data_IF_393638236928
#
_entry.id   IF_393638236928
#
_cell.length_a   1.000
_cell.length_b   1.000
_cell.length_c   1.000
_cell.angle_alpha   90.00
_cell.angle_beta   90.00
_cell.angle_gamma   90.00
#
_symmetry.space_group_name_H-M   'P 1'
#
loop_
_entity.id
_entity.type
_entity.pdbx_description
1 polymer ?
#
# COMPACT_ATOMS: atom_id res chain seq x y z
N UNK A 1 -51.35 12.91 14.75
CA UNK A 1 -51.48 13.95 14.72
C UNK A 1 -51.17 13.91 16.11
N UNK A 2 -50.06 14.34 17.01
CA UNK A 2 -49.54 15.93 17.33
C UNK A 2 -48.97 15.71 18.80
N UNK A 3 -48.60 16.56 19.23
CA UNK A 3 -47.01 16.38 19.78
C UNK A 3 -46.71 16.35 20.88
N UNK A 4 -45.36 16.33 21.53
CA UNK A 4 -44.84 17.40 22.81
C UNK A 4 -43.79 17.42 22.91
N UNK A 5 -43.25 18.49 22.30
CA UNK A 5 -41.54 18.60 22.82
C UNK A 5 -41.87 19.74 24.23
N UNK A 6 -40.59 20.52 24.51
CA UNK A 6 -39.55 20.05 25.42
C UNK A 6 -39.97 21.23 26.39
N UNK A 7 -38.97 20.79 27.60
CA UNK A 7 -39.03 21.85 28.61
C UNK A 7 -38.28 21.09 29.47
N UNK A 8 -36.80 21.96 30.52
CA UNK A 8 -36.42 23.21 30.47
C UNK A 8 -35.14 22.70 31.48
N UNK A 9 -34.22 23.52 30.85
CA UNK A 9 -33.53 24.53 31.75
C UNK A 9 -33.35 24.64 33.38
N UNK A 10 -31.71 25.02 33.55
CA UNK A 10 -31.05 25.58 34.56
C UNK A 10 -30.72 24.88 35.50
N UNK A 11 -29.76 24.58 35.80
CA UNK A 11 -29.17 25.39 37.37
C UNK A 11 -29.06 24.59 38.72
N UNK A 12 -27.69 25.04 39.08
CA UNK A 12 -27.01 25.35 40.45
C UNK A 12 -27.07 24.02 40.93
N UNK A 13 -26.03 23.63 41.40
CA UNK A 13 -25.47 23.44 42.90
C UNK A 13 -25.70 23.95 43.86
N UNK A 14 -25.44 23.61 45.04
CA UNK A 14 -24.86 23.50 46.46
C UNK A 14 -24.68 22.37 47.39
N UNK A 15 -23.24 22.73 48.13
CA UNK A 15 -23.46 22.54 49.55
C UNK A 15 -22.88 21.12 49.34
N UNK A 16 -21.21 21.06 49.72
CA UNK A 16 -20.28 21.29 51.12
C UNK A 16 -20.85 19.87 52.22
N UNK A 17 -20.22 19.05 52.62
CA UNK A 17 -20.34 18.87 54.35
C UNK A 17 -21.19 17.48 54.26
N UNK A 18 -20.42 16.59 54.69
CA UNK A 18 -19.98 15.78 55.92
C UNK A 18 -18.87 15.02 56.07
N UNK A 19 -18.40 15.00 57.15
CA UNK A 19 -17.01 14.09 57.21
C UNK A 19 -17.31 12.41 58.05
N UNK A 20 -16.59 11.56 57.09
CA UNK A 20 -15.76 10.49 57.82
C UNK A 20 -14.77 10.20 57.52
N UNK A 21 -13.73 10.74 58.76
CA UNK A 21 -12.42 10.44 58.99
C UNK A 21 -12.44 8.50 59.05
N UNK A 22 -11.35 8.20 58.02
CA UNK A 22 -10.20 6.73 57.69
C UNK A 22 -9.42 7.14 57.58
N UNK A 23 -8.67 7.18 58.06
CA UNK A 23 -7.02 7.09 58.40
C UNK A 23 -6.48 6.77 57.26
N UNK A 24 -5.72 7.70 56.68
CA UNK A 24 -4.92 7.92 55.10
C UNK A 24 -3.64 7.09 55.62
N UNK A 25 -2.99 6.24 55.22
CA UNK A 25 -1.38 6.13 55.07
C UNK A 25 -0.59 7.15 54.84
N UNK A 26 0.54 7.53 55.45
CA UNK A 26 1.12 8.20 55.17
C UNK A 26 1.75 8.50 53.79
N UNK A 27 1.80 10.24 53.30
CA UNK A 27 2.43 10.11 52.09
C UNK A 27 3.66 9.68 51.17
N UNK A 28 3.69 9.27 50.26
CA UNK A 28 5.31 8.42 49.83
C UNK A 28 6.19 9.85 49.93
N UNK A 29 7.49 8.86 50.23
CA UNK A 29 8.33 10.57 49.91
C UNK A 29 8.42 10.60 48.83
N UNK A 30 9.29 11.83 48.63
CA UNK A 30 9.43 12.57 47.40
C UNK A 30 10.53 11.94 46.60
N UNK A 31 10.57 11.86 45.22
CA UNK A 31 10.80 11.29 44.36
C UNK A 31 12.96 12.07 44.75
N UNK A 32 14.02 10.99 44.81
CA UNK A 32 15.13 11.61 44.65
C UNK A 32 15.82 12.66 43.90
N UNK A 33 16.37 13.83 43.89
CA UNK A 33 16.94 14.30 43.01
C UNK A 33 17.97 13.71 42.10
N UNK A 34 17.88 14.33 40.53
CA UNK A 34 18.57 13.65 39.80
C UNK A 34 19.97 13.53 39.72
N UNK A 35 20.32 12.58 39.60
CA UNK A 35 21.51 11.82 39.86
C UNK A 35 22.31 12.31 38.66
N UNK A 36 23.46 13.85 38.56
CA UNK A 36 24.35 13.79 37.45
C UNK A 36 25.55 13.08 37.95
N UNK A 37 25.65 11.80 36.90
CA UNK A 37 26.86 11.33 36.82
C UNK A 37 27.47 11.15 34.78
N UNK A 38 28.26 11.81 35.26
CA UNK A 38 28.81 12.00 33.76
C UNK A 38 29.84 10.76 33.57
N UNK A 39 29.81 9.83 32.39
CA UNK A 39 31.37 9.50 31.60
C UNK A 39 30.35 8.60 30.52
N UNK A 40 30.53 8.95 29.32
CA UNK A 40 30.90 8.14 28.37
C UNK A 40 31.24 9.22 27.03
N UNK A 41 32.57 9.25 26.32
CA UNK A 41 33.27 9.83 25.49
C UNK A 41 32.16 9.70 23.78
N UNK A 42 31.73 10.64 23.40
CA UNK A 42 31.22 10.62 22.32
C UNK A 42 32.67 10.57 21.34
N UNK A 43 33.15 9.34 20.81
CA UNK A 43 34.06 8.81 19.42
C UNK A 43 33.07 9.24 18.35
N UNK A 44 33.44 10.01 17.39
CA UNK A 44 32.22 10.18 16.35
C UNK A 44 32.35 8.93 15.76
N UNK A 45 31.63 8.02 16.36
CA UNK A 45 31.31 7.06 15.38
C UNK A 45 30.24 7.55 14.09
N UNK A 46 31.23 7.72 13.06
CA UNK A 46 30.29 7.85 11.54
C UNK A 46 28.96 6.95 11.82
N UNK A 47 28.11 7.20 11.33
CA UNK A 47 26.83 6.16 11.44
C UNK A 47 27.00 4.96 10.49
N UNK A 48 26.98 4.03 10.86
CA UNK A 48 27.31 2.36 10.49
C UNK A 48 27.00 2.72 9.17
N UNK A 49 27.65 2.43 7.70
CA UNK A 49 27.03 2.64 6.19
C UNK A 49 25.96 2.37 6.22
N UNK A 50 24.72 2.58 5.57
CA UNK A 50 23.21 2.24 5.23
C UNK A 50 23.37 0.55 4.82
N UNK A 51 22.79 -0.20 5.75
CA UNK A 51 23.03 -1.45 4.98
C UNK A 51 22.95 -1.78 3.31
N UNK A 52 23.40 -2.44 2.50
CA UNK A 52 23.51 -2.74 1.44
C UNK A 52 22.14 -2.47 1.26
N UNK A 53 21.18 -2.06 -0.48
CA UNK A 53 19.99 -2.14 -0.20
C UNK A 53 19.98 -4.20 -0.23
N UNK A 54 18.66 -4.32 0.04
CA UNK A 54 18.18 -5.83 0.07
C UNK A 54 18.60 -6.23 -1.44
N UNK A 55 19.14 -7.20 -1.82
CA UNK A 55 19.53 -8.06 -3.11
C UNK A 55 18.24 -8.74 -2.91
N UNK A 56 17.53 -8.01 -3.94
CA UNK A 56 16.45 -8.73 -4.50
C UNK A 56 16.31 -9.99 -4.32
N UNK A 57 15.81 -10.91 -3.55
CA UNK A 57 15.73 -12.33 -3.47
C UNK A 57 15.62 -13.11 -4.72
N UNK A 58 16.56 -14.07 -5.29
CA UNK A 58 16.45 -14.64 -6.37
C UNK A 58 14.77 -14.74 -6.66
N UNK A 59 14.06 -14.50 -7.57
CA UNK A 59 12.57 -14.41 -7.98
C UNK A 59 12.58 -16.10 -8.80
N UNK A 60 11.85 -16.99 -8.39
CA UNK A 60 12.06 -18.49 -8.30
C UNK A 60 11.36 -18.48 -9.77
N UNK A 61 12.04 -18.73 -10.71
CA UNK A 61 12.10 -18.54 -12.26
C UNK A 61 10.93 -19.05 -12.79
N UNK A 62 10.13 -20.33 -11.71
CA UNK A 62 8.69 -20.78 -11.91
C UNK A 62 8.26 -20.29 -11.68
N UNK A 63 7.54 -19.18 -10.67
CA UNK A 63 7.02 -18.46 -10.38
C UNK A 63 6.56 -17.43 -11.34
N UNK A 64 8.21 -16.84 -11.58
CA UNK A 64 8.17 -15.41 -13.14
C UNK A 64 7.38 -15.98 -14.25
N UNK A 65 7.29 -17.71 -14.36
CA UNK A 65 7.29 -18.13 -15.90
C UNK A 65 5.53 -18.43 -15.76
N UNK A 66 5.17 -18.60 -14.82
CA UNK A 66 3.81 -18.66 -14.44
C UNK A 66 2.81 -17.06 -14.11
N UNK A 67 3.79 -16.31 -13.52
CA UNK A 67 2.97 -14.92 -13.57
C UNK A 67 3.08 -14.21 -15.23
N UNK A 68 4.07 -14.17 -15.74
CA UNK A 68 4.46 -14.25 -17.08
C UNK A 68 3.01 -14.59 -17.72
N UNK A 69 2.84 -16.12 -17.84
CA UNK A 69 1.84 -16.94 -18.69
C UNK A 69 0.50 -15.87 -18.38
N UNK A 70 0.07 -15.91 -17.04
CA UNK A 70 -0.84 -15.37 -16.41
C UNK A 70 -1.09 -13.58 -16.96
N UNK A 71 -0.29 -12.98 -17.29
CA UNK A 71 -0.63 -11.21 -17.31
C UNK A 71 -0.59 -11.60 -18.86
N UNK A 72 -0.09 -12.05 -19.62
CA UNK A 72 -0.45 -12.62 -21.19
C UNK A 72 -1.16 -13.22 -20.87
N UNK A 73 -2.03 -13.89 -20.71
CA UNK A 73 -3.59 -14.31 -20.63
C UNK A 73 -4.43 -12.97 -20.95
N UNK A 74 -4.55 -12.12 -19.43
CA UNK A 74 -5.15 -11.24 -19.03
C UNK A 74 -4.47 -9.95 -20.00
N UNK A 75 -3.74 -9.78 -20.71
CA UNK A 75 -2.99 -8.73 -21.57
C UNK A 75 -4.26 -8.91 -23.25
N UNK A 76 -4.69 -10.07 -23.21
CA UNK A 76 -5.61 -11.05 -24.39
C UNK A 76 -6.79 -10.48 -24.38
N UNK A 77 -7.63 -11.17 -23.04
CA UNK A 77 -8.47 -10.61 -22.59
C UNK A 77 -8.97 -9.41 -22.67
N UNK A 78 -7.92 -8.42 -22.29
CA UNK A 78 -8.07 -6.89 -21.75
C UNK A 78 -8.31 -6.66 -23.30
N UNK A 79 -7.06 -6.85 -24.71
CA UNK A 79 -7.72 -6.35 -25.89
C UNK A 79 -8.74 -6.43 -26.32
N UNK A 80 -9.10 -8.27 -25.83
CA UNK A 80 -10.79 -8.60 -26.67
C UNK A 80 -11.84 -7.68 -25.74
N UNK A 81 -11.37 -7.09 -24.33
CA UNK A 81 -12.60 -6.18 -24.22
C UNK A 81 -12.66 -5.37 -24.91
N UNK A 82 -11.47 -4.40 -24.57
CA UNK A 82 -11.33 -3.02 -25.97
C UNK A 82 -11.80 -3.10 -27.47
N UNK A 83 -11.72 -3.66 -27.76
CA UNK A 83 -11.94 -4.38 -29.00
C UNK A 83 -13.07 -4.55 -29.14
N UNK A 84 -14.15 -5.16 -28.33
CA UNK A 84 -15.53 -5.03 -27.49
C UNK A 84 -16.41 -3.82 -27.65
N UNK A 85 -15.55 -3.35 -26.60
CA UNK A 85 -16.13 -1.49 -26.38
C UNK A 85 -15.90 -0.78 -27.76
N UNK A 86 -15.02 -0.67 -28.71
CA UNK A 86 -15.02 0.04 -29.98
C UNK A 86 -15.95 -0.54 -30.83
N UNK A 87 -16.33 -1.62 -31.15
CA UNK A 87 -17.32 -1.99 -31.87
C UNK A 87 -18.64 -1.20 -31.10
N UNK A 88 -18.80 -2.07 -29.88
CA UNK A 88 -20.02 -1.16 -29.00
C UNK A 88 -20.37 0.49 -29.33
N UNK A 89 -19.10 1.03 -29.11
CA UNK A 89 -19.17 2.97 -29.65
C UNK A 89 -19.80 2.79 -31.14
N UNK A 90 -18.83 2.32 -31.67
CA UNK A 90 -18.94 2.39 -33.23
C UNK A 90 -21.05 2.09 -33.72
N UNK A 91 -21.64 0.87 -32.90
CA UNK A 91 -22.55 0.68 -32.31
C UNK A 91 -23.63 1.27 -32.06
N UNK A 92 -23.18 2.39 -31.16
CA UNK A 92 -23.91 3.28 -30.38
C UNK A 92 -23.79 4.85 -31.26
N UNK A 93 -22.96 5.42 -31.88
CA UNK A 93 -22.93 6.57 -33.01
C UNK A 93 -23.58 5.77 -33.96
N UNK A 94 -24.00 4.62 -34.73
CA UNK A 94 -24.75 4.26 -35.77
C UNK A 94 -26.26 4.70 -35.29
N UNK A 95 -26.58 4.30 -33.99
CA UNK A 95 -27.70 4.24 -33.56
C UNK A 95 -28.65 5.86 -33.03
N UNK A 96 -27.50 6.45 -33.51
CA UNK A 96 -27.62 8.44 -33.26
C UNK A 96 -27.61 8.60 -31.24
N UNK A 97 -27.31 7.01 -30.45
CA UNK A 97 -27.29 7.20 -29.22
C UNK A 97 -25.83 7.69 -28.46
N UNK A 98 -25.75 9.29 -28.57
CA UNK A 98 -24.46 9.75 -27.89
C UNK A 98 -24.27 9.77 -26.71
N UNK A 99 -24.93 9.40 -25.72
CA UNK A 99 -24.84 9.14 -23.84
C UNK A 99 -24.33 7.95 -23.84
N UNK A 100 -24.30 7.22 -24.54
CA UNK A 100 -24.27 6.05 -24.58
C UNK A 100 -22.86 5.61 -25.17
N UNK A 101 -22.46 6.66 -26.25
CA UNK A 101 -21.21 6.04 -26.94
C UNK A 101 -19.95 6.83 -26.19
N UNK A 102 -20.61 8.04 -25.63
CA UNK A 102 -19.57 8.94 -24.60
C UNK A 102 -19.19 7.42 -23.80
N UNK A 103 -20.49 6.84 -22.62
CA UNK A 103 -19.90 6.20 -21.50
C UNK A 103 -18.98 4.68 -21.71
N UNK A 104 -19.51 4.17 -23.25
CA UNK A 104 -18.57 3.37 -23.79
C UNK A 104 -17.23 3.94 -24.39
N UNK A 105 -17.11 5.01 -24.79
CA UNK A 105 -16.10 5.50 -24.72
C UNK A 105 -14.89 5.98 -23.33
N UNK A 106 -15.25 6.28 -22.21
CA UNK A 106 -14.67 6.23 -21.19
C UNK A 106 -14.50 5.11 -20.80
N UNK A 107 -15.37 3.68 -20.98
CA UNK A 107 -15.12 2.38 -20.64
C UNK A 107 -13.56 1.93 -21.26
N UNK A 108 -13.77 2.31 -22.52
CA UNK A 108 -12.69 2.00 -23.82
C UNK A 108 -11.03 2.67 -22.77
N UNK A 109 -11.50 4.22 -22.29
CA UNK A 109 -10.04 4.46 -22.27
C UNK A 109 -9.78 3.92 -20.92
N UNK A 110 -10.65 3.29 -19.98
CA UNK A 110 -10.40 3.00 -18.74
C UNK A 110 -9.45 1.58 -18.96
N UNK A 111 -9.93 0.72 -20.12
CA UNK A 111 -9.65 -0.44 -20.42
C UNK A 111 -8.43 -0.21 -21.05
N UNK A 112 -7.76 0.47 -21.89
CA UNK A 112 -6.65 0.52 -22.63
C UNK A 112 -5.72 1.13 -21.34
N UNK A 113 -6.13 1.78 -20.37
CA UNK A 113 -5.38 1.74 -18.90
C UNK A 113 -4.85 0.63 -18.54
N UNK A 114 -5.85 -0.20 -18.37
CA UNK A 114 -5.64 -1.15 -17.67
C UNK A 114 -4.79 -2.48 -17.98
N UNK A 115 -4.95 -2.61 -19.56
CA UNK A 115 -4.44 -3.25 -20.64
C UNK A 115 -2.91 -2.30 -20.53
N UNK A 116 -2.06 -1.37 -20.50
CA UNK A 116 -1.17 -0.47 -20.57
C UNK A 116 -0.18 -1.16 -19.31
N UNK A 117 -0.76 -1.28 -17.89
CA UNK A 117 -0.15 -1.36 -16.88
C UNK A 117 0.08 -2.88 -17.03
N UNK A 118 -1.06 -3.90 -17.22
CA UNK A 118 -0.64 -5.50 -17.78
C UNK A 118 1.00 -5.25 -18.65
N UNK A 119 0.89 -4.71 -19.42
CA UNK A 119 1.65 -4.58 -20.49
C UNK A 119 3.56 -4.45 -20.05
N UNK A 120 2.99 -2.99 -18.86
CA UNK A 120 3.78 -2.73 -18.15
C UNK A 120 4.39 -3.88 -17.39
N UNK A 121 3.69 -4.30 -16.17
CA UNK A 121 4.17 -5.60 -15.72
C UNK A 121 4.89 -6.66 -15.94
N UNK A 122 4.13 -7.00 -17.36
CA UNK A 122 4.76 -8.47 -18.42
C UNK A 122 6.16 -7.87 -18.73
N UNK A 123 6.24 -6.69 -19.32
CA UNK A 123 7.60 -6.05 -19.08
C UNK A 123 8.64 -5.88 -17.89
N UNK A 124 8.12 -6.21 -17.15
CA UNK A 124 9.10 -6.29 -15.64
C UNK A 124 9.44 -7.63 -15.46
N UNK A 125 8.14 -8.68 -15.50
CA UNK A 125 8.46 -9.80 -15.27
C UNK A 125 10.12 -10.46 -16.47
N UNK A 126 9.66 -10.35 -17.54
CA UNK A 126 10.43 -10.65 -18.83
C UNK A 126 12.03 -9.86 -18.46
N UNK A 127 12.23 -8.77 -17.88
CA UNK A 127 13.17 -8.15 -17.87
C UNK A 127 13.39 -9.07 -16.35
N UNK A 128 13.11 -9.15 -15.33
CA UNK A 128 13.43 -9.78 -14.01
C UNK A 128 13.73 -11.65 -14.32
N UNK A 129 13.25 -12.13 -15.40
CA UNK A 129 13.75 -13.68 -16.11
C UNK A 129 14.64 -13.22 -16.51
N UNK A 130 14.91 -12.24 -17.51
CA UNK A 130 16.51 -12.24 -18.45
C UNK A 130 18.11 -11.97 -17.28
N UNK A 131 17.60 -10.61 -16.18
CA UNK A 131 18.28 -11.09 -15.30
C UNK A 131 19.07 -11.76 -14.61
N UNK A 132 17.66 -12.83 -14.51
CA UNK A 132 17.86 -14.27 -14.14
C UNK A 132 19.11 -14.90 -14.47
N UNK A 133 18.62 -15.16 -15.93
CA UNK A 133 19.32 -15.99 -16.95
C UNK A 133 20.64 -15.48 -17.28
N UNK A 134 21.16 -14.19 -16.83
CA UNK A 134 22.03 -13.62 -17.27
C UNK A 134 23.01 -14.03 -15.95
N UNK A 135 22.29 -13.86 -14.82
CA UNK A 135 23.24 -14.26 -13.39
C UNK A 135 23.30 -15.48 -13.38
N UNK A 136 22.52 -16.45 -13.84
CA UNK A 136 23.12 -18.05 -13.91
C UNK A 136 24.17 -18.53 -14.78
N UNK A 137 24.12 -17.83 -15.74
CA UNK A 137 25.15 -18.02 -16.63
C UNK A 137 26.84 -17.60 -16.07
N UNK A 138 26.96 -16.39 -15.53
CA UNK A 138 28.12 -15.70 -14.67
C UNK A 138 28.31 -16.73 -13.64
N UNK A 139 27.52 -17.28 -12.54
CA UNK A 139 27.24 -17.91 -12.26
C UNK A 139 28.30 -19.54 -12.40
N UNK A 140 27.48 -20.19 -13.45
CA UNK A 140 28.24 -21.19 -14.87
C UNK A 140 29.79 -20.95 -15.38
N UNK A 141 29.89 -19.75 -15.78
CA UNK A 141 31.48 -19.75 -16.38
C UNK A 141 32.35 -19.27 -15.07
N UNK A 142 31.97 -18.59 -13.64
CA UNK A 142 32.72 -18.77 -12.74
C UNK A 142 32.84 -19.99 -12.11
N UNK A 143 32.28 -21.05 -12.35
CA UNK A 143 32.34 -22.44 -11.81
C UNK A 143 33.42 -22.97 -12.94
N UNK A 144 33.54 -23.34 -14.10
CA UNK A 144 34.06 -23.82 -15.24
C UNK A 144 35.50 -22.99 -15.33
N UNK A 145 35.77 -22.11 -14.35
CA UNK A 145 37.59 -21.20 -14.23
C UNK A 145 38.24 -21.50 -13.51
N UNK A 146 37.67 -22.59 -12.16
CA UNK A 146 38.64 -23.27 -11.63
C UNK A 146 39.50 -24.27 -11.55
#
# INVERSE_FOLDING_TARGET
>A
ATPTAPSGEAASSPTTADVAERSAPPPPPPPPPPTEEATAQREAAAPPPPPPPPVPAPADPAALRLRRDELAAQLVDAKAREQATEAAVEAAVEADDFERAEELEQQRTLAEAEAKEVERELASVEAAQAALSELEKEAADAAEGE
#
